data_IF_578630723025
#
_entry.id   IF_578630723025
#
_cell.length_a   1.000
_cell.length_b   1.000
_cell.length_c   1.000
_cell.angle_alpha   90.00
_cell.angle_beta   90.00
_cell.angle_gamma   90.00
#
_symmetry.space_group_name_H-M   'P 1'
#
loop_
_entity.id
_entity.type
_entity.pdbx_description
1 polymer ?
#
# COMPACT_ATOMS: atom_id res chain seq x y z
N UNK A 1 -2.87 -15.36 0.68
CA UNK A 1 -2.66 -15.78 2.33
C UNK A 1 -1.90 -16.29 3.04
N UNK A 2 -1.40 -17.60 2.75
CA UNK A 2 -0.63 -18.46 3.23
C UNK A 2 1.10 -17.30 3.19
N UNK A 3 1.52 -16.74 2.42
CA UNK A 3 2.44 -16.02 2.30
C UNK A 3 2.58 -14.94 3.45
N UNK A 4 1.41 -14.16 4.00
CA UNK A 4 1.35 -13.57 4.38
C UNK A 4 0.83 -13.67 6.33
N UNK A 5 0.32 -14.87 6.17
CA UNK A 5 -0.30 -15.78 7.54
C UNK A 5 1.15 -16.36 7.96
N UNK A 6 2.58 -16.60 7.50
CA UNK A 6 3.69 -16.83 8.60
C UNK A 6 4.40 -15.39 8.50
N UNK A 7 3.60 -14.33 8.58
CA UNK A 7 4.65 -13.16 8.90
C UNK A 7 4.13 -12.95 10.06
N UNK A 8 2.76 -12.70 9.72
CA UNK A 8 1.44 -11.92 11.33
C UNK A 8 0.83 -12.77 11.91
N UNK A 9 0.66 -12.58 12.70
CA UNK A 9 -0.25 -13.24 14.14
C UNK A 9 -1.77 -13.55 13.35
N UNK A 10 -2.67 -12.81 12.44
CA UNK A 10 -4.13 -12.60 12.20
C UNK A 10 -3.56 -12.38 10.96
N UNK A 11 -3.90 -13.42 10.06
CA UNK A 11 -4.37 -12.75 8.68
C UNK A 11 -5.56 -13.11 7.96
N UNK A 12 -6.69 -12.64 7.46
CA UNK A 12 -8.05 -12.28 7.08
C UNK A 12 -8.36 -12.46 5.65
N UNK A 13 -8.57 -12.71 4.63
CA UNK A 13 -9.46 -12.60 3.51
C UNK A 13 -10.75 -11.52 3.89
N UNK A 14 -10.68 -10.46 3.12
CA UNK A 14 -12.27 -9.53 3.01
C UNK A 14 -12.21 -9.41 1.82
N UNK A 15 -13.28 -10.52 1.53
CA UNK A 15 -14.17 -10.26 0.21
C UNK A 15 -15.82 -9.78 0.05
N UNK A 16 -15.93 -9.29 -1.10
CA UNK A 16 -17.80 -9.10 -1.16
C UNK A 16 -18.52 -10.39 -1.60
N UNK A 17 -17.13 -11.17 -2.30
CA UNK A 17 -17.23 -12.77 -3.47
C UNK A 17 -17.83 -13.70 -2.62
N UNK A 18 -18.96 -14.27 -2.37
CA UNK A 18 -19.13 -15.59 -2.15
C UNK A 18 -18.02 -16.82 -2.65
N UNK A 19 -17.93 -16.88 -3.68
CA UNK A 19 -16.69 -17.70 -4.46
C UNK A 19 -15.22 -17.75 -3.84
N UNK A 20 -15.08 -16.25 -3.12
CA UNK A 20 -13.79 -16.33 -2.90
C UNK A 20 -13.64 -16.73 -1.14
N UNK A 21 -14.79 -16.21 -0.55
CA UNK A 21 -15.10 -16.49 0.83
C UNK A 21 -14.85 -18.65 0.83
N UNK A 22 -15.85 -18.93 0.45
CA UNK A 22 -15.65 -20.46 0.19
C UNK A 22 -14.50 -20.74 -0.38
N UNK A 23 -13.93 -20.26 -0.95
CA UNK A 23 -12.50 -20.69 -1.07
C UNK A 23 -11.60 -20.68 -0.02
N UNK A 24 -11.60 -19.87 0.69
CA UNK A 24 -10.44 -19.94 1.46
C UNK A 24 -11.19 -20.57 2.54
N UNK A 25 -12.15 -20.47 3.26
CA UNK A 25 -12.66 -21.91 4.32
C UNK A 25 -12.16 -23.05 3.27
N UNK A 26 -12.72 -23.42 2.48
CA UNK A 26 -12.03 -24.80 2.24
C UNK A 26 -10.62 -25.36 1.69
N UNK A 27 -9.36 -24.27 2.31
CA UNK A 27 -7.93 -24.75 2.57
C UNK A 27 -7.89 -24.21 4.32
N UNK A 28 -8.92 -23.98 4.94
CA UNK A 28 -8.86 -23.41 6.61
C UNK A 28 -8.10 -22.24 6.25
N UNK A 29 -8.38 -21.26 5.89
CA UNK A 29 -7.86 -19.83 5.95
C UNK A 29 -9.36 -18.73 7.02
N UNK A 30 -9.17 -17.77 6.81
CA UNK A 30 -10.11 -17.35 7.73
C UNK A 30 -10.27 -16.01 6.78
N UNK A 31 -11.78 -15.79 6.34
CA UNK A 31 -12.56 -15.09 5.48
C UNK A 31 -13.57 -14.31 6.24
N UNK A 32 -13.71 -12.69 5.94
CA UNK A 32 -14.81 -11.82 5.99
C UNK A 32 -15.69 -11.45 5.11
N UNK A 33 -16.72 -11.64 5.45
CA UNK A 33 -17.67 -10.81 3.90
C UNK A 33 -17.94 -9.33 4.47
N UNK A 34 -17.63 -8.81 3.57
CA UNK A 34 -17.52 -6.95 3.44
C UNK A 34 -18.94 -7.23 2.58
N UNK A 35 -18.84 -5.65 2.62
CA UNK A 35 -20.09 -4.72 1.55
C UNK A 35 -19.08 -4.41 0.49
N UNK A 36 -20.35 -5.03 -0.78
CA UNK A 36 -20.07 -4.59 -2.04
C UNK A 36 -20.03 -3.19 -2.13
N UNK A 37 -20.36 -1.93 -1.25
CA UNK A 37 -20.37 -0.19 -1.65
C UNK A 37 -19.14 0.18 -1.32
N UNK A 38 -18.19 -0.77 -0.82
CA UNK A 38 -16.83 -0.12 -0.60
C UNK A 38 -16.29 0.57 -2.13
N UNK A 39 -15.39 1.58 -1.96
CA UNK A 39 -14.76 2.30 -2.99
C UNK A 39 -13.45 2.35 -2.79
N UNK A 40 -12.71 1.29 -1.82
CA UNK A 40 -11.27 1.39 -1.60
C UNK A 40 -11.04 0.04 -0.40
N UNK A 41 -9.59 -0.56 -0.91
CA UNK A 41 -9.31 -1.56 0.13
C UNK A 41 -9.25 -0.88 1.55
N UNK A 42 -8.88 0.24 1.49
CA UNK A 42 -9.05 0.76 2.80
C UNK A 42 -10.04 0.80 4.07
N UNK A 43 -11.06 1.29 3.21
CA UNK A 43 -12.54 1.09 3.93
C UNK A 43 -12.81 -0.56 3.86
N UNK A 44 -12.50 -1.38 3.12
CA UNK A 44 -12.88 -2.54 3.41
C UNK A 44 -12.32 -3.38 3.83
N UNK A 45 -10.72 -3.03 4.54
CA UNK A 45 -9.90 -3.47 5.33
C UNK A 45 -10.85 -2.82 6.90
N UNK A 46 -10.81 -1.77 6.80
CA UNK A 46 -11.69 -1.23 8.15
C UNK A 46 -12.61 -2.55 8.89
N UNK A 47 -13.86 -2.03 7.95
CA UNK A 47 -14.73 -3.08 7.58
C UNK A 47 -14.40 -4.63 8.29
N UNK A 48 -14.18 -5.61 7.79
CA UNK A 48 -13.35 -6.55 8.19
C UNK A 48 -12.41 -6.75 9.45
N UNK A 49 -11.89 -5.90 9.49
CA UNK A 49 -11.27 -5.46 11.43
C UNK A 49 -12.41 -5.57 12.31
N UNK A 50 -13.43 -4.47 11.96
CA UNK A 50 -14.54 -4.42 12.66
C UNK A 50 -15.35 -5.91 13.35
N UNK A 51 -16.00 -6.48 11.94
CA UNK A 51 -16.01 -7.91 11.98
C UNK A 51 -15.52 -8.79 12.46
N UNK A 52 -13.90 -9.15 12.18
CA UNK A 52 -13.14 -10.08 12.50
C UNK A 52 -13.22 -10.34 14.34
N UNK A 53 -13.36 -8.98 14.73
CA UNK A 53 -13.44 -9.39 16.48
C UNK A 53 -12.21 -9.25 17.00
N UNK A 54 -10.98 -9.22 15.89
CA UNK A 54 -9.23 -9.10 16.58
C UNK A 54 -8.92 -8.25 17.15
N UNK A 55 -8.28 -7.78 18.23
CA UNK A 55 -7.40 -6.75 18.59
C UNK A 55 -6.14 -6.75 18.31
N UNK A 56 -6.29 -5.48 17.31
CA UNK A 56 -4.65 -5.19 16.50
C UNK A 56 -4.25 -3.92 17.33
N UNK A 57 -3.42 -3.44 16.89
CA UNK A 57 -2.56 -1.84 17.01
C UNK A 57 -2.26 -1.61 15.43
N UNK A 58 -1.85 -2.34 14.72
CA UNK A 58 -1.60 -2.08 13.24
C UNK A 58 -2.51 -3.48 12.25
N UNK A 59 -2.87 -2.51 11.05
CA UNK A 59 -3.44 -3.33 9.85
C UNK A 59 -2.49 -3.11 9.13
N UNK A 60 -2.16 -4.08 8.19
CA UNK A 60 -1.87 -3.94 7.10
C UNK A 60 -2.66 -5.21 5.71
N UNK A 61 -2.75 -3.86 4.97
CA UNK A 61 -3.94 -4.11 3.63
C UNK A 61 -3.00 -4.71 2.78
N UNK A 62 -3.00 -5.99 2.07
CA UNK A 62 -2.30 -6.83 1.41
C UNK A 62 -3.52 -6.90 -0.07
N UNK A 63 -3.17 -6.01 -1.20
CA UNK A 63 -4.27 -6.47 -1.91
C UNK A 63 -4.05 -8.00 -2.58
N UNK A 64 -4.77 -8.33 -3.16
CA UNK A 64 -5.49 -9.59 -3.33
C UNK A 64 -4.98 -9.80 -4.75
N UNK A 65 -4.33 -8.90 -5.72
CA UNK A 65 -3.38 -9.19 -7.42
C UNK A 65 -1.92 -8.95 -6.61
N UNK A 66 -1.62 -9.42 -5.34
CA UNK A 66 -0.33 -9.23 -5.20
C UNK A 66 0.16 -10.71 -4.61
N UNK A 67 0.37 -11.60 -5.77
CA UNK A 67 0.20 -13.16 -5.27
C UNK A 67 1.73 -13.45 -4.99
N UNK A 68 2.75 -11.84 -5.67
CA UNK A 68 4.46 -12.52 -5.18
C UNK A 68 4.53 -11.76 -4.29
N UNK A 69 4.16 -11.54 -3.30
CA UNK A 69 5.04 -10.47 -2.50
C UNK A 69 5.80 -11.26 -1.78
N UNK A 70 7.01 -10.44 -1.45
CA UNK A 70 7.94 -11.51 -0.55
C UNK A 70 8.02 -11.13 1.23
N UNK A 71 8.23 -12.56 2.20
CA UNK A 71 8.06 -11.89 3.08
C UNK A 71 8.99 -11.03 3.48
N UNK A 72 10.27 -10.45 3.28
CA UNK A 72 10.89 -9.01 3.41
C UNK A 72 10.26 -7.70 3.04
N UNK A 73 9.46 -7.66 2.40
CA UNK A 73 8.77 -6.56 2.30
C UNK A 73 7.69 -6.62 3.27
N UNK A 74 6.89 -7.70 3.72
CA UNK A 74 6.13 -7.79 5.16
C UNK A 74 6.66 -7.27 5.98
N UNK A 75 8.12 -7.86 6.46
CA UNK A 75 9.00 -7.83 7.40
C UNK A 75 9.22 -6.00 7.90
N UNK A 76 9.56 -5.71 6.42
CA UNK A 76 10.26 -4.09 5.95
C UNK A 76 8.70 -3.15 6.71
N UNK A 77 7.74 -3.40 6.19
CA UNK A 77 6.64 -2.04 6.53
C UNK A 77 5.70 -2.29 8.27
N UNK A 78 6.55 -3.99 8.51
CA UNK A 78 6.32 -4.10 10.44
C UNK A 78 6.87 -3.21 10.98
N UNK A 79 7.97 -3.28 10.97
CA UNK A 79 9.18 -2.70 11.51
C UNK A 79 8.92 -1.00 11.44
N UNK A 80 8.65 -0.47 10.55
CA UNK A 80 8.44 0.87 10.43
C UNK A 80 7.90 1.46 11.52
N UNK A 81 6.69 0.34 12.19
CA UNK A 81 5.23 0.79 13.42
C UNK A 81 6.74 0.58 14.76
N UNK A 82 7.84 0.23 14.60
CA UNK A 82 8.37 0.21 16.21
C UNK A 82 8.79 1.88 16.45
N UNK A 83 8.51 2.64 15.55
CA UNK A 83 8.82 3.83 15.46
C UNK A 83 7.17 4.51 16.03
N UNK A 84 6.96 4.84 17.47
CA UNK A 84 5.32 5.05 17.44
C UNK A 84 5.06 6.26 17.16
N UNK A 85 5.69 6.99 16.21
CA UNK A 85 5.08 8.21 15.34
C UNK A 85 4.90 7.53 14.01
N UNK A 86 4.74 6.46 13.54
CA UNK A 86 4.33 6.07 12.31
C UNK A 86 2.79 5.60 12.53
N UNK A 87 2.31 6.53 11.85
CA UNK A 87 1.12 6.65 11.92
C UNK A 87 0.25 5.42 10.52
N UNK A 88 0.89 5.74 9.21
CA UNK A 88 0.66 4.59 8.26
C UNK A 88 2.48 4.63 7.57
N UNK A 89 2.04 3.00 6.97
CA UNK A 89 3.40 3.15 5.90
C UNK A 89 3.33 2.40 5.27
N UNK A 90 4.13 2.54 3.99
CA UNK A 90 4.03 2.25 2.40
C UNK A 90 5.06 1.67 1.90
N UNK A 91 5.26 0.99 0.75
CA UNK A 91 6.72 0.91 0.31
C UNK A 91 6.86 1.34 -1.04
N UNK A 92 8.08 1.59 -1.20
CA UNK A 92 8.66 2.59 -2.43
C UNK A 92 9.74 1.24 -2.69
N UNK A 93 9.85 1.70 -4.41
CA UNK A 93 11.17 0.26 -5.06
C UNK A 93 11.68 1.70 -5.78
N UNK A 94 13.19 1.97 -6.02
CA UNK A 94 14.01 2.86 -6.50
C UNK A 94 13.82 2.41 -8.26
N UNK A 95 13.35 3.09 -8.85
CA UNK A 95 13.52 3.02 -10.34
C UNK A 95 15.13 2.77 -10.59
N UNK A 96 16.23 1.88 -11.64
CA UNK A 96 16.96 1.57 -12.12
C UNK A 96 17.48 2.07 -13.35
N UNK A 97 18.63 2.37 -14.15
CA UNK A 97 18.75 2.92 -15.09
C UNK A 97 18.48 1.56 -15.98
N UNK A 98 18.36 0.94 -15.85
CA UNK A 98 17.66 -0.43 -16.87
C UNK A 98 15.93 -0.74 -16.72
N UNK A 99 15.47 -0.12 -16.34
CA UNK A 99 14.08 0.54 -16.02
C UNK A 99 13.85 1.50 -17.55
N UNK A 100 14.47 2.11 -17.92
CA UNK A 100 14.36 3.43 -18.71
C UNK A 100 13.42 4.11 -18.40
N UNK A 101 13.70 5.72 -18.71
CA UNK A 101 12.65 6.37 -19.03
C UNK A 101 11.15 6.25 -19.41
N UNK A 102 11.24 5.42 -20.07
CA UNK A 102 9.78 5.45 -20.54
C UNK A 102 9.26 4.78 -18.98
N UNK A 103 9.12 3.64 -18.59
CA UNK A 103 9.04 3.20 -17.32
C UNK A 103 9.20 4.46 -15.87
N UNK A 104 9.66 5.31 -15.96
CA UNK A 104 9.62 6.59 -14.74
C UNK A 104 8.77 7.30 -15.53
N UNK A 105 8.55 7.49 -16.58
CA UNK A 105 7.11 8.21 -17.38
C UNK A 105 5.92 7.63 -17.22
N UNK A 106 5.60 6.48 -17.14
CA UNK A 106 4.20 5.26 -17.26
C UNK A 106 3.51 6.57 -16.02
N UNK A 107 2.16 6.82 -16.20
CA UNK A 107 1.59 7.35 -15.00
C UNK A 107 0.97 6.11 -14.49
N UNK A 108 0.64 5.02 -14.81
CA UNK A 108 0.54 4.48 -13.81
C UNK A 108 1.73 3.51 -13.02
N UNK A 109 2.61 4.04 -12.73
CA UNK A 109 3.45 3.58 -11.50
C UNK A 109 3.61 5.11 -11.15
N UNK A 110 2.74 5.58 -10.05
CA UNK A 110 3.23 6.28 -9.21
C UNK A 110 4.34 6.59 -8.98
N UNK A 111 4.68 7.90 -8.52
CA UNK A 111 6.45 8.16 -8.09
C UNK A 111 6.05 8.67 -6.38
N UNK A 112 6.74 8.65 -5.88
CA UNK A 112 7.08 9.25 -4.32
C UNK A 112 8.36 9.87 -4.44
N UNK A 113 7.87 11.35 -3.94
CA UNK A 113 9.48 11.87 -3.28
C UNK A 113 9.22 11.49 -1.48
N UNK A 114 10.71 11.17 -1.40
CA UNK A 114 11.20 10.78 -0.25
C UNK A 114 11.88 11.52 1.04
N UNK A 115 11.74 12.17 2.38
CA UNK A 115 12.34 13.12 2.67
C UNK A 115 13.54 12.16 3.65
N UNK A 116 14.37 13.27 4.46
CA UNK A 116 15.34 12.90 4.84
C UNK A 116 15.23 11.72 5.70
N UNK A 117 13.89 11.90 6.48
CA UNK A 117 13.65 11.11 7.23
C UNK A 117 12.40 9.75 7.21
N UNK A 118 12.81 9.26 6.24
CA UNK A 118 12.45 8.00 5.14
C UNK A 118 10.59 8.60 5.32
N UNK A 119 10.15 9.78 5.40
CA UNK A 119 9.00 10.28 5.51
C UNK A 119 8.43 10.15 3.60
N UNK A 120 7.37 9.89 3.58
CA UNK A 120 6.98 10.33 2.21
C UNK A 120 7.04 11.76 1.92
N UNK A 121 7.13 12.77 1.40
CA UNK A 121 6.15 13.98 1.17
C UNK A 121 5.45 14.15 0.51
N UNK A 122 5.35 13.33 -1.21
CA UNK A 122 4.25 13.67 -1.42
C UNK A 122 4.15 12.57 -3.09
N UNK A 123 2.98 12.08 -3.83
CA UNK A 123 2.62 11.09 -4.38
C UNK A 123 2.37 11.53 -6.07
N UNK A 124 2.84 11.15 -6.48
CA UNK A 124 2.14 11.95 -7.80
C UNK A 124 2.13 10.62 -8.94
N UNK A 125 1.09 11.04 -10.48
CA UNK A 125 1.49 10.21 -11.58
C UNK A 125 3.08 10.99 -12.39
N UNK A 126 2.60 11.94 -12.03
CA UNK A 126 4.12 12.43 -13.27
C UNK A 126 4.93 12.50 -12.41
N UNK A 127 6.35 12.34 -13.54
CA UNK A 127 7.83 12.16 -12.95
C UNK A 127 8.16 13.22 -11.71
N UNK A 128 8.09 12.90 -10.42
CA UNK A 128 8.42 14.00 -9.32
C UNK A 128 9.79 13.17 -8.91
N UNK A 129 11.42 14.16 -8.15
CA UNK A 129 11.03 15.72 -8.50
C UNK A 129 11.87 15.83 -9.85
N UNK A 130 11.50 17.47 -10.77
CA UNK A 130 12.02 17.73 -11.88
C UNK A 130 13.57 17.93 -11.27
N UNK A 131 14.65 17.37 -12.34
CA UNK A 131 15.78 17.67 -12.00
C UNK A 131 16.31 18.69 -13.53
N UNK A 132 16.62 20.12 -12.91
CA UNK A 132 16.79 21.13 -13.34
C UNK A 132 17.94 20.70 -14.43
N UNK A 133 18.21 21.10 -15.20
CA UNK A 133 19.38 21.32 -16.09
C UNK A 133 19.88 19.93 -16.25
N UNK A 134 19.19 18.75 -16.03
CA UNK A 134 19.62 17.47 -16.34
C UNK A 134 18.79 17.27 -17.40
N UNK A 135 19.86 16.24 -18.51
CA UNK A 135 18.55 15.85 -20.09
C UNK A 135 17.40 14.96 -19.22
N UNK A 136 16.46 14.59 -19.49
CA UNK A 136 15.45 13.81 -18.79
C UNK A 136 16.01 11.97 -19.17
N UNK A 137 17.08 11.83 -20.74
CA UNK A 137 17.66 10.78 -20.59
C UNK A 137 19.07 10.18 -19.63
N UNK A 138 19.34 11.36 -18.90
CA UNK A 138 19.99 11.00 -17.83
C UNK A 138 19.53 10.93 -16.61
N UNK A 139 18.27 11.34 -16.47
CA UNK A 139 17.46 11.01 -14.70
C UNK A 139 18.07 10.38 -14.29
N UNK A 140 17.62 8.77 -14.87
CA UNK A 140 17.78 7.84 -13.92
C UNK A 140 19.49 7.51 -13.08
N UNK A 141 20.62 7.91 -13.99
CA UNK A 141 21.66 8.12 -13.67
C UNK A 141 22.29 8.71 -12.52
N UNK A 142 21.58 10.40 -12.61
CA UNK A 142 21.51 11.04 -11.99
C UNK A 142 20.83 11.45 -10.21
N UNK A 143 19.90 10.72 -10.18
CA UNK A 143 18.67 10.42 -9.07
C UNK A 143 18.12 9.59 -8.86
N UNK A 144 17.84 9.38 -7.47
CA UNK A 144 17.01 8.17 -7.14
C UNK A 144 15.50 8.47 -7.30
N UNK A 145 14.92 8.08 -8.40
CA UNK A 145 13.59 8.27 -8.30
C UNK A 145 12.91 6.75 -7.75
N UNK A 146 11.78 7.13 -6.90
CA UNK A 146 11.10 6.01 -6.04
C UNK A 146 9.33 5.85 -6.81
N UNK A 147 9.50 4.35 -6.97
CA UNK A 147 8.21 3.89 -7.33
C UNK A 147 7.50 3.21 -5.86
N UNK A 148 6.21 4.11 -6.11
CA UNK A 148 5.11 3.61 -4.78
C UNK A 148 5.08 1.80 -5.18
N UNK A 149 4.83 1.31 -4.01
CA UNK A 149 4.44 -0.17 -3.79
C UNK A 149 2.94 -0.09 -3.36
N UNK A 150 2.11 -0.12 -3.69
CA UNK A 150 0.29 -0.25 -2.98
C UNK A 150 0.20 -1.36 -2.28
N UNK A 151 1.65 -1.13 -1.34
CA UNK A 151 1.24 -1.95 0.23
C UNK A 151 1.23 -1.11 0.99
N UNK A 152 0.22 -0.96 2.76
CA UNK A 152 -0.09 -0.15 3.42
C UNK A 152 -0.47 -0.75 4.00
N UNK A 153 0.43 -0.32 5.82
CA UNK A 153 -0.08 -0.75 6.95
C UNK A 153 -0.68 0.90 7.98
N UNK A 154 -1.73 0.59 8.59
CA UNK A 154 -1.78 1.71 9.53
C UNK A 154 -2.03 1.69 10.93
N UNK A 155 -1.69 2.42 11.53
CA UNK A 155 -2.80 2.63 12.82
C UNK A 155 -4.20 2.15 12.81
N UNK A 156 -4.46 1.44 13.63
CA UNK A 156 -6.19 0.98 14.05
C UNK A 156 -6.89 2.28 14.08
N UNK A 157 -6.34 3.25 15.11
CA UNK A 157 -6.74 4.71 15.30
C UNK A 157 -6.74 5.51 14.12
N UNK A 158 -5.60 5.41 13.43
CA UNK A 158 -5.27 6.26 12.13
C UNK A 158 -6.25 5.93 10.95
N UNK A 159 -6.27 4.78 10.44
CA UNK A 159 -6.99 3.72 9.98
C UNK A 159 -8.89 4.13 9.99
N UNK A 160 -9.07 4.30 11.06
CA UNK A 160 -10.50 4.67 12.06
C UNK A 160 -10.86 6.02 11.04
N UNK A 161 -9.78 7.05 10.88
CA UNK A 161 -10.07 8.40 10.59
C UNK A 161 -9.93 8.32 9.30
N UNK A 162 -9.22 7.99 8.68
CA UNK A 162 -9.22 8.32 7.22
C UNK A 162 -10.32 7.66 6.66
N UNK A 163 -11.16 7.05 7.19
CA UNK A 163 -12.47 5.92 6.74
C UNK A 163 -13.28 6.49 6.53
N UNK A 164 -13.35 7.63 7.78
CA UNK A 164 -14.68 8.70 8.15
C UNK A 164 -13.82 9.71 7.15
N UNK A 165 -13.12 10.34 6.43
CA UNK A 165 -12.61 11.38 6.21
C UNK A 165 -13.38 11.71 4.36
N UNK A 166 -13.67 12.76 3.72
CA UNK A 166 -14.21 12.91 2.73
C UNK A 166 -13.00 12.53 1.68
N UNK A 167 -12.90 12.09 0.73
CA UNK A 167 -12.11 12.50 -0.55
C UNK A 167 -11.39 13.69 -0.40
N UNK A 168 -9.99 13.76 -0.76
CA UNK A 168 -9.12 14.87 -0.78
C UNK A 168 -9.22 15.56 -2.15
N UNK A 169 -9.09 16.47 -2.64
CA UNK A 169 -8.98 17.13 -3.81
C UNK A 169 -7.65 16.92 -4.76
N UNK A 170 -6.28 16.15 -4.33
CA UNK A 170 -5.57 15.89 -4.93
C UNK A 170 -5.48 14.05 -4.87
N UNK A 171 -6.17 13.45 -4.39
CA UNK A 171 -6.74 12.54 -3.91
C UNK A 171 -7.25 11.78 -5.82
N UNK A 172 -8.83 12.87 -5.58
CA UNK A 172 -9.61 12.68 -7.08
C UNK A 172 -8.80 13.51 -8.16
N UNK A 173 -7.87 14.02 -8.25
CA UNK A 173 -7.00 14.66 -9.42
C UNK A 173 -6.21 13.57 -9.91
N UNK A 174 -5.52 12.58 -9.18
CA UNK A 174 -4.60 11.96 -9.69
C UNK A 174 -4.96 10.55 -9.45
N UNK A 175 -6.05 10.34 -8.84
CA UNK A 175 -6.70 9.14 -8.76
C UNK A 175 -5.90 8.00 -7.56
N UNK A 176 -5.31 8.61 -6.67
CA UNK A 176 -4.14 8.26 -5.62
C UNK A 176 -5.45 8.47 -4.35
N UNK A 177 -4.86 6.68 -3.47
CA UNK A 177 -5.65 6.92 -2.20
C UNK A 177 -4.40 7.17 -1.53
#
# INVERSE_FOLDING_TARGET
>A
YERVNRVFEHTVVATDDQRIFDCVEQFGGKAVMTSTNHKSGTDRCFEALNKSAIEADVVVNVQGDEPFIAASQLESIKRCFEDDNTDIATLVQPFTPSDGLGALQNPNSPKVVVGANDYALYFSRSVIPYLRGVEPSEWLSRHTFYKHIGLYAYRVSTLEKITSMPQGVLEKAESLE
#
